data_IF_945082352291
#
_entry.id   IF_945082352291
#
_cell.length_a   1.000
_cell.length_b   1.000
_cell.length_c   1.000
_cell.angle_alpha   90.00
_cell.angle_beta   90.00
_cell.angle_gamma   90.00
#
_symmetry.space_group_name_H-M   'P 1'
#
loop_
_entity.id
_entity.type
_entity.pdbx_description
1 polymer ?
#
# COMPACT_ATOMS: atom_id res chain seq x y z
N UNK A 1 15.33 -9.13 -5.39
CA UNK A 1 14.64 -8.52 -5.30
C UNK A 1 13.63 -8.79 -4.22
N UNK A 2 13.92 -7.35 -3.39
CA UNK A 2 12.35 -7.43 -2.26
C UNK A 2 11.25 -6.86 -2.40
N UNK A 3 10.47 -7.60 -2.08
CA UNK A 3 9.24 -7.21 -2.78
C UNK A 3 8.43 -6.11 -1.59
N UNK A 4 8.04 -4.88 -1.72
CA UNK A 4 6.97 -4.04 -0.71
C UNK A 4 5.45 -4.32 -0.82
N UNK A 5 5.13 -3.87 0.60
CA UNK A 5 4.11 -4.38 1.06
C UNK A 5 3.32 -2.91 0.88
N UNK A 6 2.07 -2.81 0.16
CA UNK A 6 1.56 -1.18 0.80
C UNK A 6 0.19 -1.66 1.42
N UNK A 7 0.15 -1.34 2.22
CA UNK A 7 -1.46 -1.19 3.60
C UNK A 7 -2.38 0.10 2.71
N UNK A 8 -3.29 -0.40 2.18
CA UNK A 8 -4.30 0.03 0.98
C UNK A 8 -5.70 -0.30 1.64
N UNK A 9 -6.58 1.19 2.16
CA UNK A 9 -7.54 1.13 2.89
C UNK A 9 -8.92 2.25 1.71
N UNK A 10 -9.67 1.08 1.44
CA UNK A 10 -11.07 1.62 0.52
C UNK A 10 -11.45 2.57 1.56
N UNK A 11 -11.88 3.70 1.02
CA UNK A 11 -12.79 5.13 2.16
C UNK A 11 -14.40 4.99 1.17
N UNK A 12 -15.11 5.17 1.65
CA UNK A 12 -16.41 4.98 1.10
C UNK A 12 -16.43 6.66 1.48
N UNK A 13 -16.74 7.50 -0.34
CA UNK A 13 -16.58 8.80 0.26
C UNK A 13 -18.20 9.32 0.15
N UNK A 14 -18.58 10.70 0.86
CA UNK A 14 -19.93 11.02 1.11
C UNK A 14 -20.88 11.37 -0.19
N UNK A 15 -19.68 11.45 -1.51
CA UNK A 15 -20.40 11.62 -2.95
C UNK A 15 -20.93 10.01 -3.20
N UNK A 16 -20.87 9.14 -2.43
CA UNK A 16 -20.96 8.08 -2.82
C UNK A 16 -19.93 6.87 -4.05
N UNK A 17 -18.68 7.58 -4.22
CA UNK A 17 -17.75 6.88 -4.68
C UNK A 17 -16.73 6.41 -3.14
N UNK A 18 -16.27 5.63 -3.76
CA UNK A 18 -15.31 4.27 -3.15
C UNK A 18 -13.64 4.85 -3.68
N UNK A 19 -12.51 5.02 -2.45
CA UNK A 19 -11.58 5.59 -2.94
C UNK A 19 -10.28 4.74 -2.41
N UNK A 20 -9.62 4.20 -3.12
CA UNK A 20 -8.38 3.38 -2.17
C UNK A 20 -7.20 4.31 -1.64
N UNK A 21 -6.86 4.28 -0.64
CA UNK A 21 -5.90 5.18 -0.08
C UNK A 21 -4.25 4.09 0.13
N UNK A 22 -3.32 4.60 0.01
CA UNK A 22 -2.24 3.94 0.48
C UNK A 22 -1.45 4.54 2.16
N UNK A 23 -1.88 3.83 3.37
CA UNK A 23 -1.55 4.46 4.33
C UNK A 23 -0.26 4.36 4.80
N UNK A 24 0.89 3.06 4.00
CA UNK A 24 2.09 3.19 4.38
C UNK A 24 2.64 1.96 3.41
N UNK A 25 3.66 2.10 3.57
CA UNK A 25 4.22 0.87 2.59
C UNK A 25 5.63 0.14 3.33
N UNK A 26 5.69 -0.91 3.88
CA UNK A 26 6.45 -2.16 4.55
C UNK A 26 7.26 -2.80 3.76
N UNK A 27 8.60 -3.40 4.34
CA UNK A 27 9.29 -4.51 3.39
C UNK A 27 8.91 -5.87 3.97
N UNK A 28 7.57 -6.36 5.20
CA UNK A 28 7.11 -7.37 4.67
C UNK A 28 5.57 -7.56 4.85
N UNK A 29 5.06 -8.47 4.32
CA UNK A 29 3.92 -8.27 4.43
C UNK A 29 2.84 -8.56 6.34
N UNK A 30 3.73 -9.75 6.82
CA UNK A 30 4.06 -9.55 8.54
C UNK A 30 3.63 -8.13 9.10
N UNK A 31 5.15 -6.91 8.72
CA UNK A 31 4.87 -6.01 8.87
C UNK A 31 3.79 -4.79 8.91
N UNK A 32 3.43 -5.16 7.70
CA UNK A 32 1.88 -3.92 6.95
C UNK A 32 0.80 -4.30 8.09
N UNK A 33 0.55 -6.11 8.05
CA UNK A 33 -0.44 -7.02 8.56
C UNK A 33 -0.99 -5.87 9.95
N UNK A 34 0.01 -6.28 11.00
CA UNK A 34 0.74 -5.14 12.40
C UNK A 34 0.31 -4.31 12.34
N UNK A 35 0.73 -3.63 11.15
CA UNK A 35 0.49 -1.95 11.44
C UNK A 35 -0.98 -2.15 10.93
N UNK A 36 -1.65 -3.03 10.14
CA UNK A 36 -3.15 -2.50 9.66
C UNK A 36 -3.83 -2.81 11.38
N UNK A 37 -3.57 -4.13 12.13
CA UNK A 37 -3.65 -3.73 13.22
C UNK A 37 -3.76 -2.64 14.40
N UNK A 38 -2.45 -1.91 14.59
CA UNK A 38 -2.01 -1.60 15.24
C UNK A 38 -2.83 0.25 14.83
N UNK A 39 -3.02 0.67 13.82
CA UNK A 39 -3.75 1.19 13.41
C UNK A 39 -5.48 1.58 13.44
N UNK A 40 -6.04 0.20 13.57
CA UNK A 40 -7.28 -0.35 14.05
C UNK A 40 -7.88 -0.14 12.86
N UNK A 41 -7.63 -0.31 11.55
CA UNK A 41 -8.25 0.18 10.15
C UNK A 41 -8.22 -1.46 9.92
N UNK A 42 -9.30 -1.46 9.05
CA UNK A 42 -9.58 -2.87 7.88
C UNK A 42 -9.47 -2.23 6.75
N UNK A 43 -7.74 -2.96 6.47
CA UNK A 43 -7.47 -2.52 5.68
C UNK A 43 -6.24 -3.63 4.65
N UNK A 44 -5.98 -3.80 3.59
CA UNK A 44 -5.43 -4.85 3.11
C UNK A 44 -4.17 -4.58 2.64
N UNK A 45 -2.77 -5.52 2.67
CA UNK A 45 -1.85 -5.79 2.56
C UNK A 45 -1.51 -5.99 1.40
N UNK A 46 -0.90 -5.00 0.15
CA UNK A 46 -0.43 -5.29 -1.07
C UNK A 46 0.31 -5.24 -1.82
N UNK A 47 1.09 -6.59 -2.68
CA UNK A 47 2.67 -5.99 -3.02
C UNK A 47 2.43 -5.03 -3.36
N UNK A 48 3.37 -3.71 -3.57
CA UNK A 48 3.24 -2.49 -4.24
C UNK A 48 3.70 -2.97 -5.96
N UNK A 49 4.20 -3.74 -6.28
CA UNK A 49 4.19 -4.09 -7.97
C UNK A 49 2.86 -4.12 -8.62
N UNK A 50 2.23 -5.05 -7.67
CA UNK A 50 0.56 -5.19 -7.94
C UNK A 50 -0.20 -4.14 -8.13
N UNK A 51 0.01 -3.30 -7.54
CA UNK A 51 -0.81 -1.94 -7.61
C UNK A 51 -0.15 -0.53 -8.04
N UNK A 52 1.16 -0.48 -8.82
CA UNK A 52 1.86 0.61 -9.53
C UNK A 52 0.59 0.67 -10.80
N UNK A 53 0.42 1.89 -11.32
CA UNK A 53 -0.79 2.09 -12.52
C UNK A 53 0.54 2.79 -13.39
N UNK A 54 0.21 2.70 -13.91
CA UNK A 54 1.07 3.74 -15.66
C UNK A 54 1.97 4.05 -15.35
N UNK A 55 3.12 3.31 -15.55
CA UNK A 55 5.17 3.65 -15.52
C UNK A 55 5.81 4.01 -14.28
N UNK A 56 4.81 3.95 -12.89
CA UNK A 56 5.30 4.80 -11.72
C UNK A 56 6.13 3.37 -11.53
N UNK A 57 7.11 3.51 -10.92
CA UNK A 57 8.18 3.00 -10.51
C UNK A 57 8.86 2.97 -8.80
N UNK A 58 8.95 1.89 -7.82
CA UNK A 58 9.55 2.06 -6.71
C UNK A 58 10.52 2.77 -6.11
N UNK A 59 10.22 3.84 -5.33
CA UNK A 59 11.92 4.81 -5.01
C UNK A 59 13.01 4.15 -5.24
N UNK A 60 13.34 2.79 -4.06
CA UNK A 60 14.44 1.97 -4.44
C UNK A 60 15.09 2.05 -6.11
N UNK A 61 14.05 1.56 -6.96
CA UNK A 61 14.53 1.47 -8.52
C UNK A 61 14.96 2.52 -9.11
N UNK A 62 14.87 3.94 -8.09
CA UNK A 62 15.51 5.12 -9.11
C UNK A 62 16.50 5.82 -8.46
N UNK A 63 16.51 5.37 -6.79
CA UNK A 63 17.79 5.87 -6.41
C UNK A 63 19.19 4.92 -6.77
N UNK A 64 19.26 3.99 -7.66
CA UNK A 64 20.06 3.29 -8.08
C UNK A 64 20.63 3.56 -9.40
N UNK A 65 19.91 4.83 -10.52
CA UNK A 65 20.45 5.08 -11.35
C UNK A 65 21.46 6.68 -11.22
#
# INVERSE_FOLDING_TARGET
METLFALVLTVAMTNGDYQDVILGVYDSQQECSQAATEQKVTAECWPVESILRNGEFPAKSIAQQ
#
